data_IF_663298433984
#
_entry.id   IF_663298433984
#
_cell.length_a   1.000
_cell.length_b   1.000
_cell.length_c   1.000
_cell.angle_alpha   90.00
_cell.angle_beta   90.00
_cell.angle_gamma   90.00
#
_symmetry.space_group_name_H-M   'P 1'
#
loop_
_entity.id
_entity.type
_entity.pdbx_description
1 polymer ?
#
# COMPACT_ATOMS: atom_id res chain seq x y z
N UNK A 1 10.34 -9.83 -11.50
CA UNK A 1 9.54 -10.21 -10.13
C UNK A 1 8.07 -10.06 -10.56
N UNK A 2 7.06 -11.05 -9.77
CA UNK A 2 5.86 -10.70 -10.21
C UNK A 2 4.85 -9.65 -9.96
N UNK A 3 5.35 -9.55 -8.10
CA UNK A 3 4.77 -8.22 -7.39
C UNK A 3 5.39 -7.38 -7.91
N UNK A 4 6.34 -6.97 -8.65
CA UNK A 4 6.75 -5.40 -9.20
C UNK A 4 5.78 -4.58 -10.31
N UNK A 5 5.82 -6.44 -11.58
CA UNK A 5 4.84 -6.05 -12.46
C UNK A 5 3.12 -5.25 -11.98
N UNK A 6 2.61 -6.01 -10.69
CA UNK A 6 1.38 -6.05 -10.56
C UNK A 6 1.23 -4.39 -9.52
N UNK A 7 2.47 -4.35 -8.47
CA UNK A 7 2.05 -3.32 -8.06
C UNK A 7 2.72 -2.03 -9.07
N UNK A 8 3.53 -1.70 -9.60
CA UNK A 8 3.73 -0.63 -10.81
C UNK A 8 2.87 -0.49 -11.84
N UNK A 9 1.95 -1.62 -12.21
CA UNK A 9 1.48 -1.46 -13.55
C UNK A 9 -0.36 -0.66 -12.79
N UNK A 10 -0.87 -0.50 -11.04
CA UNK A 10 -1.60 0.50 -10.66
C UNK A 10 -0.92 1.17 -10.19
N UNK A 11 0.16 1.78 -9.97
CA UNK A 11 0.70 2.96 -9.72
C UNK A 11 0.49 4.03 -10.27
N UNK A 12 1.19 3.45 -11.58
CA UNK A 12 1.48 4.04 -13.00
C UNK A 12 0.31 4.23 -13.57
N UNK A 13 -0.78 3.92 -13.90
CA UNK A 13 -2.14 4.24 -13.97
C UNK A 13 -2.77 4.63 -12.83
N UNK A 14 -2.27 5.29 -12.01
CA UNK A 14 -2.85 6.20 -10.91
C UNK A 14 -2.04 7.17 -11.03
N UNK A 15 -0.68 7.62 -11.24
CA UNK A 15 -0.32 8.48 -11.70
C UNK A 15 -1.15 9.17 -13.46
N UNK A 16 -1.28 8.65 -13.94
CA UNK A 16 -1.50 8.85 -15.31
C UNK A 16 -3.09 9.66 -15.01
N UNK A 17 -3.72 9.39 -14.17
CA UNK A 17 -4.97 10.02 -13.66
C UNK A 17 -5.36 10.85 -12.92
N UNK A 18 -3.80 10.95 -12.68
CA UNK A 18 -3.62 12.08 -11.45
C UNK A 18 -4.22 12.18 -9.81
N UNK A 19 -3.92 10.81 -9.60
CA UNK A 19 -4.55 10.29 -7.84
C UNK A 19 -3.39 10.17 -7.30
N UNK A 20 -1.80 10.06 -7.95
CA UNK A 20 -0.69 10.24 -7.51
C UNK A 20 0.19 11.25 -7.63
N UNK A 21 1.33 12.04 -6.81
CA UNK A 21 2.56 12.77 -7.30
C UNK A 21 3.23 12.28 -6.82
N UNK A 22 4.41 12.68 -7.51
CA UNK A 22 6.02 12.09 -7.66
C UNK A 22 6.04 12.44 -5.83
N UNK A 23 5.77 13.55 -4.92
CA UNK A 23 6.05 13.71 -3.86
C UNK A 23 4.78 12.72 -2.85
N UNK A 24 4.48 12.08 -2.94
CA UNK A 24 3.36 11.57 -2.48
C UNK A 24 3.67 10.31 -2.03
N UNK A 25 3.69 9.83 -0.44
CA UNK A 25 3.82 8.36 -0.04
C UNK A 25 2.86 7.80 -0.27
N UNK A 26 3.02 6.36 -0.75
CA UNK A 26 1.55 5.85 -0.96
C UNK A 26 1.76 4.55 0.18
N UNK A 27 0.84 4.16 0.35
CA UNK A 27 0.92 2.98 1.47
C UNK A 27 0.47 1.61 0.00
N UNK A 28 0.54 0.65 0.03
CA UNK A 28 0.09 -1.01 -0.73
C UNK A 28 0.26 -1.80 0.34
N UNK A 29 -1.41 -1.93 0.42
CA UNK A 29 -1.74 -3.31 1.29
C UNK A 29 -2.16 -3.86 0.28
N UNK A 30 -2.78 -5.06 0.70
CA UNK A 30 -3.56 -6.33 0.15
C UNK A 30 -4.72 -6.36 1.27
N UNK A 31 -5.84 -6.07 0.81
CA UNK A 31 -7.33 -6.44 1.67
C UNK A 31 -7.74 -7.57 0.69
N UNK A 32 -8.29 -8.88 1.86
CA UNK A 32 -8.80 -10.02 1.48
C UNK A 32 -10.18 -9.49 2.04
N UNK A 33 -11.84 -9.22 0.86
CA UNK A 33 -12.66 -9.61 1.37
C UNK A 33 -13.18 -11.16 1.56
N UNK A 34 -13.54 -11.23 2.81
CA UNK A 34 -14.39 -12.60 2.87
C UNK A 34 -15.90 -13.37 2.66
N UNK A 35 -15.45 -14.34 2.48
CA UNK A 35 -16.74 -14.78 1.96
C UNK A 35 -18.11 -14.34 1.89
N UNK A 36 -18.83 -14.01 1.76
CA UNK A 36 -19.94 -13.15 1.68
C UNK A 36 -21.16 -13.24 0.33
N UNK A 37 -22.36 -13.32 0.60
CA UNK A 37 -23.71 -13.40 -0.22
C UNK A 37 -22.99 -14.61 -1.30
N UNK A 38 -22.42 -15.93 -1.12
CA UNK A 38 -21.99 -16.30 -2.17
C UNK A 38 -20.70 -15.94 -2.75
N UNK A 39 -19.88 -14.80 -2.92
CA UNK A 39 -18.96 -14.36 -3.50
C UNK A 39 -17.72 -15.01 -3.05
N UNK A 40 -16.42 -15.88 -4.27
CA UNK A 40 -15.53 -16.25 -3.43
C UNK A 40 -14.98 -14.96 -3.16
N UNK A 41 -14.22 -14.89 -1.72
CA UNK A 41 -12.71 -14.16 -1.47
C UNK A 41 -11.79 -13.69 -2.20
N UNK A 42 -12.53 -12.16 -2.65
CA UNK A 42 -10.76 -11.62 -3.34
C UNK A 42 -10.16 -10.95 -2.64
N UNK A 43 -8.69 -11.48 -3.18
CA UNK A 43 -7.51 -10.50 -2.75
C UNK A 43 -7.64 -9.40 -3.69
N UNK A 44 -7.38 -8.03 -3.15
CA UNK A 44 -7.22 -6.76 -4.06
C UNK A 44 -5.94 -5.77 -3.41
N UNK A 45 -5.14 -5.30 -4.36
CA UNK A 45 -4.48 -4.57 -3.74
C UNK A 45 -5.10 -3.21 -3.86
N UNK A 46 -4.88 -2.15 -2.27
CA UNK A 46 -5.00 -1.36 -1.49
C UNK A 46 -4.02 0.00 -1.88
N UNK A 47 -4.37 1.15 -2.54
CA UNK A 47 -3.38 1.95 -2.13
C UNK A 47 -4.15 3.65 -1.90
N UNK A 48 -3.40 3.73 -0.69
CA UNK A 48 -3.11 4.97 -0.19
C UNK A 48 -2.29 5.98 0.18
N UNK A 49 -2.66 7.41 -0.45
CA UNK A 49 -2.19 8.75 -0.03
C UNK A 49 -1.72 8.52 1.56
N UNK A 50 -0.81 8.74 2.27
CA UNK A 50 -0.46 8.86 3.72
C UNK A 50 -0.46 10.20 3.53
N UNK A 51 -1.02 11.12 4.33
CA UNK A 51 -0.78 12.57 4.05
C UNK A 51 0.19 12.52 5.49
N UNK A 52 1.19 13.38 4.92
CA UNK A 52 2.40 14.00 5.85
C UNK A 52 1.71 14.57 6.92
N UNK A 53 1.10 14.58 7.82
CA UNK A 53 0.93 15.66 8.42
C UNK A 53 2.06 16.22 9.79
N UNK A 54 2.46 17.48 10.00
CA UNK A 54 3.35 17.93 10.14
C UNK A 54 3.89 17.75 11.31
N UNK A 55 4.60 16.31 11.30
CA UNK A 55 4.77 16.24 12.95
C UNK A 55 5.20 14.17 12.69
N UNK A 56 5.02 13.82 11.65
CA UNK A 56 5.14 12.35 11.40
C UNK A 56 6.60 12.08 11.07
N UNK A 57 7.53 12.93 11.76
CA UNK A 57 9.25 12.32 11.77
C UNK A 57 9.37 12.09 12.79
N UNK A 58 8.82 10.59 13.54
CA UNK A 58 9.50 9.68 14.80
C UNK A 58 8.63 8.84 14.58
N UNK A 59 8.89 7.43 14.34
CA UNK A 59 8.59 6.20 14.79
C UNK A 59 8.17 4.77 14.22
N UNK A 60 9.52 3.77 14.53
CA UNK A 60 8.73 2.52 14.05
C UNK A 60 9.55 1.74 13.53
N UNK A 61 11.21 2.18 13.38
CA UNK A 61 12.17 0.67 13.21
C UNK A 61 13.23 0.45 13.88
N UNK A 62 12.76 0.58 15.34
CA UNK A 62 14.07 -0.24 15.99
C UNK A 62 13.15 -1.38 16.65
N UNK A 63 13.17 -2.74 15.30
CA UNK A 63 12.69 -3.72 16.50
C UNK A 63 13.58 -4.81 15.36
N UNK A 64 14.99 -4.67 15.62
CA UNK A 64 15.78 -5.80 15.02
C UNK A 64 16.58 -5.88 16.13
N UNK A 65 16.73 -7.27 16.73
CA UNK A 65 17.91 -8.21 17.64
C UNK A 65 17.67 -7.45 18.49
N UNK A 66 16.27 -8.53 19.79
CA UNK A 66 16.58 -9.02 20.74
C UNK A 66 16.99 -10.20 20.61
N UNK A 67 18.20 -10.93 20.40
CA UNK A 67 18.38 -12.45 20.58
C UNK A 67 19.50 -12.66 21.14
N UNK A 68 19.70 -13.17 22.30
CA UNK A 68 20.59 -13.75 22.88
C UNK A 68 21.78 -12.91 24.43
#
# INVERSE_FOLDING_TARGET
MLIQQYVENELAKGNLRGNFKDEDTISVDTEVTAFSNGKLPQQKLVFKRIDSQPGDATEGQEALSQTF
#
